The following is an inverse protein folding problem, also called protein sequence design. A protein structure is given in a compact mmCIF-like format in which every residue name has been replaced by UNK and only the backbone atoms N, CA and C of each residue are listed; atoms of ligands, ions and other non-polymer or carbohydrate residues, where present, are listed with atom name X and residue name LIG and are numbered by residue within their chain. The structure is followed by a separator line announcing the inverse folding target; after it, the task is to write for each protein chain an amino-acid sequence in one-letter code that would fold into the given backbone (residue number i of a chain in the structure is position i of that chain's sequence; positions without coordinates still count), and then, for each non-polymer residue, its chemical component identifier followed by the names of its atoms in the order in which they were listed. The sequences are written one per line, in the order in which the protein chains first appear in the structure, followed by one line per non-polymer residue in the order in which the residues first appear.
data_IF_774668448115
#
_entry.id   IF_774668448115
#
_cell.length_a   1.000
_cell.length_b   1.000
_cell.length_c   1.000
_cell.angle_alpha   90.00
_cell.angle_beta   90.00
_cell.angle_gamma   90.00
#
_symmetry.space_group_name_H-M   'P 1'
#
loop_
_entity.id
_entity.type
_entity.pdbx_description
1 polymer ?
#
# COMPACT_ATOMS: atom_id res chain seq x y z
N UNK A 1 -20.66 -0.92 -3.06
CA UNK A 1 -19.55 -0.67 -3.49
C UNK A 1 -19.76 -0.03 -4.98
N UNK A 2 -19.53 0.96 -4.84
CA UNK A 2 -19.14 1.77 -6.52
C UNK A 2 -18.82 0.53 -7.70
N UNK A 3 -19.21 0.21 -8.21
CA UNK A 3 -18.84 -1.02 -9.49
C UNK A 3 -17.50 0.18 -10.35
N UNK A 4 -16.32 -0.89 -10.28
CA UNK A 4 -15.25 -0.29 -10.39
C UNK A 4 -15.64 -0.97 -12.24
N UNK A 5 -15.28 1.06 -12.77
CA UNK A 5 -15.70 0.32 -13.84
C UNK A 5 -14.25 0.21 -14.97
N UNK A 6 -14.55 -0.87 -15.39
CA UNK A 6 -13.39 -1.66 -16.68
C UNK A 6 -13.50 -1.09 -17.93
N UNK A 7 -12.59 -0.95 -18.57
CA UNK A 7 -12.49 -0.44 -20.05
C UNK A 7 -11.42 -1.33 -20.73
N UNK A 8 -12.01 -1.73 -21.70
CA UNK A 8 -11.25 -2.97 -22.56
C UNK A 8 -10.48 -1.84 -23.38
N UNK A 9 -9.45 -2.05 -23.72
CA UNK A 9 -8.71 -1.79 -24.82
C UNK A 9 -7.99 -2.59 -25.64
N UNK A 10 -7.98 -2.84 -27.09
CA UNK A 10 -7.55 -3.71 -28.39
C UNK A 10 -6.24 -3.40 -28.62
N UNK A 11 -5.40 -4.25 -28.71
CA UNK A 11 -3.76 -4.09 -28.58
C UNK A 11 -3.65 -2.77 -30.02
N UNK A 12 -4.22 -2.69 -30.93
CA UNK A 12 -4.79 -1.51 -31.69
C UNK A 12 -5.08 -0.19 -31.10
N UNK A 13 -5.28 0.00 -29.79
CA UNK A 13 -5.61 1.28 -28.89
C UNK A 13 -4.55 1.53 -27.92
N UNK A 14 -3.51 0.89 -27.83
CA UNK A 14 -2.03 1.05 -27.11
C UNK A 14 -1.05 2.13 -28.06
N UNK A 15 -0.87 2.61 -27.34
CA UNK A 15 0.63 3.74 -28.03
C UNK A 15 2.23 2.85 -27.36
N UNK A 16 3.32 2.56 -28.29
CA UNK A 16 2.79 1.99 -29.45
C UNK A 16 1.87 0.94 -29.51
N UNK A 17 1.20 1.38 -31.14
CA UNK A 17 0.13 -0.04 -31.11
C UNK A 17 1.04 -1.23 -31.50
N UNK A 18 0.06 -2.23 -30.47
CA UNK A 18 0.96 -4.07 -30.60
C UNK A 18 0.37 -4.45 -31.84
N UNK A 19 0.85 -5.46 -32.84
CA UNK A 19 0.60 -5.67 -33.96
C UNK A 19 -0.18 -7.41 -33.66
N UNK A 20 -0.19 -7.67 -32.51
CA UNK A 20 -0.69 -9.17 -32.04
C UNK A 20 -2.11 -8.63 -31.65
N UNK A 21 -2.66 -9.22 -32.36
CA UNK A 21 -4.82 -9.77 -32.13
C UNK A 21 -4.87 -10.32 -31.27
N UNK A 22 -3.86 -10.83 -30.26
CA UNK A 22 -4.25 -12.18 -29.39
C UNK A 22 -4.08 -11.67 -28.23
N UNK A 23 -4.69 -10.68 -27.86
CA UNK A 23 -4.57 -10.36 -26.11
C UNK A 23 -5.49 -8.95 -26.17
N UNK A 24 -6.39 -9.13 -25.19
CA UNK A 24 -7.55 -7.48 -24.23
C UNK A 24 -6.49 -7.43 -23.53
N UNK A 25 -6.17 -5.83 -23.47
CA UNK A 25 -6.23 -5.59 -21.68
C UNK A 25 -7.68 -5.03 -21.21
N UNK A 26 -7.65 -5.61 -19.76
CA UNK A 26 -8.82 -4.63 -18.82
C UNK A 26 -8.04 -3.60 -18.70
N UNK A 27 -8.61 -2.24 -18.39
CA UNK A 27 -7.69 -0.74 -17.89
C UNK A 27 -8.69 -0.41 -16.79
N UNK A 28 -8.39 0.28 -15.95
CA UNK A 28 -9.11 1.54 -15.02
C UNK A 28 -8.16 2.53 -15.07
N UNK A 29 -9.09 3.66 -15.34
CA UNK A 29 -8.45 5.32 -15.10
C UNK A 29 -8.22 5.14 -13.92
N UNK A 30 -6.99 5.96 -13.90
CA UNK A 30 -6.70 6.72 -12.60
C UNK A 30 -7.83 7.70 -11.86
N UNK A 31 -8.39 8.52 -12.80
CA UNK A 31 -9.28 9.24 -12.08
C UNK A 31 -10.43 8.43 -11.50
N UNK A 32 -11.01 7.48 -11.96
CA UNK A 32 -12.36 6.58 -11.27
C UNK A 32 -11.79 5.66 -9.96
N UNK A 33 -10.39 5.89 -10.07
CA UNK A 33 -9.76 5.42 -8.96
C UNK A 33 -9.23 6.42 -7.82
N UNK A 34 -9.26 7.44 -7.74
CA UNK A 34 -9.17 9.03 -7.52
C UNK A 34 -10.41 9.08 -6.09
N UNK A 35 -11.31 8.92 -6.77
CA UNK A 35 -12.17 8.59 -5.45
C UNK A 35 -12.62 7.29 -4.68
N UNK A 36 -11.86 6.60 -4.91
CA UNK A 36 -11.98 5.49 -3.98
C UNK A 36 -10.64 5.88 -3.44
N UNK A 37 -9.60 6.04 -3.71
CA UNK A 37 -8.30 6.63 -2.57
C UNK A 37 -8.62 7.62 -1.34
N UNK A 38 -9.93 8.75 -2.05
CA UNK A 38 -10.05 10.08 -1.33
C UNK A 38 -11.65 8.95 -0.07
N UNK A 39 -12.44 7.70 -0.72
CA UNK A 39 -12.68 7.24 0.30
C UNK A 39 -12.01 6.38 1.09
N UNK A 40 -10.94 5.73 1.02
CA UNK A 40 -10.17 5.31 1.75
C UNK A 40 -9.30 6.01 2.42
N UNK A 41 -8.97 6.93 2.38
CA UNK A 41 -8.42 8.15 3.10
C UNK A 41 -9.13 8.36 4.11
N UNK A 42 -10.46 8.73 4.40
CA UNK A 42 -11.71 9.28 5.09
C UNK A 42 -11.90 7.60 5.88
N UNK A 43 -12.15 6.44 5.51
CA UNK A 43 -12.38 5.41 6.25
C UNK A 43 -11.31 5.51 6.66
N UNK A 44 -9.80 5.56 6.43
CA UNK A 44 -8.60 5.18 7.72
C UNK A 44 -8.35 6.38 9.05
N UNK A 45 -9.11 7.90 8.31
CA UNK A 45 -9.36 8.28 9.42
C UNK A 45 -10.17 7.92 10.86
N UNK A 46 -11.67 7.44 9.93
CA UNK A 46 -12.67 7.08 10.94
C UNK A 46 -12.57 5.84 11.58
N UNK A 47 -11.39 5.14 11.14
CA UNK A 47 -11.34 3.68 11.76
C UNK A 47 -9.97 3.85 12.96
N UNK A 48 -9.00 5.34 12.31
CA UNK A 48 -8.37 6.05 13.61
C UNK A 48 -8.88 6.51 15.11
N UNK A 49 -10.20 7.40 14.47
CA UNK A 49 -11.42 7.85 15.49
C UNK A 49 -12.04 6.54 16.14
N UNK A 50 -12.90 5.73 15.71
CA UNK A 50 -13.25 4.76 16.43
C UNK A 50 -12.03 4.00 17.03
N UNK A 51 -10.74 3.31 17.06
CA UNK A 51 -9.83 2.70 17.94
C UNK A 51 -9.73 3.79 18.91
N UNK A 52 -9.60 5.14 18.80
CA UNK A 52 -9.58 6.08 19.80
C UNK A 52 -10.74 5.76 20.65
N UNK A 53 -12.36 6.01 20.25
CA UNK A 53 -13.10 6.06 20.97
C UNK A 53 -13.67 5.09 22.25
N UNK A 54 -12.91 3.89 21.56
CA UNK A 54 -12.38 2.52 22.40
C UNK A 54 -12.06 2.38 23.14
N UNK A 55 -10.51 3.03 22.93
CA UNK A 55 -9.89 3.47 24.25
C UNK A 55 -10.26 4.17 25.34
N UNK A 56 -10.99 5.23 24.69
CA UNK A 56 -11.63 6.19 25.76
C UNK A 56 -12.80 5.49 26.53
N UNK A 57 -13.42 4.87 26.02
CA UNK A 57 -14.63 4.10 26.37
C UNK A 57 -14.12 3.08 27.30
N UNK A 58 -13.32 2.19 27.40
CA UNK A 58 -12.66 0.41 28.08
C UNK A 58 -11.77 2.19 29.29
N UNK A 59 -11.08 2.78 29.50
CA UNK A 59 -10.62 3.54 30.31
C UNK A 59 -11.84 4.59 31.26
N UNK A 60 -13.27 4.58 30.63
CA UNK A 60 -13.89 4.77 31.33
C UNK A 60 -14.46 3.60 32.22
N UNK A 61 -14.96 2.49 31.37
CA UNK A 61 -15.61 1.86 31.88
C UNK A 61 -14.45 0.92 33.29
N UNK A 62 -13.23 0.98 32.90
CA UNK A 62 -12.31 0.99 34.33
C UNK A 62 -12.29 1.35 35.38
N UNK A 63 -12.63 2.53 34.90
CA UNK A 63 -13.00 3.95 36.21
C UNK A 63 -13.99 3.50 37.20
N UNK A 64 -15.19 3.48 36.22
CA UNK A 64 -16.29 3.41 37.08
C UNK A 64 -16.40 1.21 37.86
N UNK A 65 -15.41 0.38 37.58
CA UNK A 65 -15.66 -0.81 38.45
C UNK A 65 -14.55 -0.56 38.67
N UNK A 66 -13.51 0.29 38.96
CA UNK A 66 -12.47 0.07 40.53
C UNK A 66 -13.50 1.20 41.45
N UNK A 67 -14.08 2.12 41.13
CA UNK A 67 -14.83 2.85 42.01
C UNK A 67 -16.01 1.98 42.90
N UNK A 68 -16.34 0.74 42.29
CA UNK A 68 -17.43 0.04 43.24
C UNK A 68 -16.71 -1.42 44.27
N UNK A 69 -14.73 -1.11 43.68
CA UNK A 69 -14.14 -2.15 44.42
C UNK A 69 -14.26 -3.46 43.63
N UNK A 70 -14.48 -3.62 42.03
CA UNK A 70 -14.45 -4.51 41.29
C UNK A 70 -12.81 -4.66 40.71
N UNK A 71 -12.33 -5.53 39.70
CA UNK A 71 -11.19 -5.43 38.47
C UNK A 71 -11.75 -5.32 37.13
N UNK A 72 -11.51 -4.63 36.46
CA UNK A 72 -11.99 -4.37 35.10
C UNK A 72 -10.63 -4.96 34.45
N UNK A 73 -11.03 -6.09 33.03
CA UNK A 73 -10.39 -6.10 32.37
C UNK A 73 -10.18 -5.63 31.10
N UNK A 74 -9.71 -4.97 30.10
CA UNK A 74 -9.32 -4.46 29.19
C UNK A 74 -10.02 -5.60 28.04
N UNK A 75 -10.91 -5.34 27.24
CA UNK A 75 -11.53 -5.59 26.04
C UNK A 75 -11.83 -4.55 24.92
N UNK A 76 -10.66 -4.99 23.60
CA UNK A 76 -10.42 -4.39 22.46
C UNK A 76 -10.58 -5.25 21.57
N UNK A 77 -11.51 -4.18 20.54
CA UNK A 77 -11.57 -4.63 18.79
C UNK A 77 -10.87 -5.22 17.85
N UNK A 78 -9.62 -5.83 18.14
CA UNK A 78 -8.82 -6.50 17.03
C UNK A 78 -9.54 -5.93 15.84
N UNK A 79 -8.56 -5.65 14.99
CA UNK A 79 -8.90 -5.91 13.23
C UNK A 79 -7.73 -6.10 12.32
N UNK A 80 -7.31 -7.50 12.46
CA UNK A 80 -6.63 -7.59 11.69
C UNK A 80 -6.46 -7.69 10.63
N UNK A 81 -8.00 -7.62 9.96
CA UNK A 81 -7.72 -7.69 8.23
C UNK A 81 -7.58 -6.17 7.90
N UNK A 82 -8.11 -4.85 8.20
CA UNK A 82 -7.63 -3.90 8.22
C UNK A 82 -6.39 -3.57 8.87
N UNK A 83 -5.70 -3.92 9.60
CA UNK A 83 -3.83 -3.89 9.97
C UNK A 83 -3.12 -4.63 8.47
N UNK A 84 -3.37 -5.68 7.85
CA UNK A 84 -3.20 -6.60 7.02
C UNK A 84 -3.51 -5.74 5.62
N UNK A 85 -4.16 -5.10 5.45
CA UNK A 85 -4.57 -4.04 4.66
C UNK A 85 -3.96 -2.68 4.26
N UNK A 86 -3.72 -2.34 5.89
CA UNK A 86 -2.81 -1.27 6.15
C UNK A 86 -1.36 -1.41 5.29
N UNK A 87 -0.83 -2.52 6.38
CA UNK A 87 0.17 -3.06 5.49
C UNK A 87 0.40 -3.57 4.46
N UNK A 88 -0.57 -4.04 3.50
CA UNK A 88 -0.20 -4.32 1.78
C UNK A 88 0.23 -2.71 1.38
N UNK A 89 -0.95 -1.63 1.39
CA UNK A 89 -0.99 -0.45 1.12
C UNK A 89 0.59 0.47 1.39
N UNK A 90 1.09 0.11 2.10
CA UNK A 90 2.15 0.80 2.69
C UNK A 90 3.10 0.02 2.30
N UNK A 91 3.34 -1.03 2.31
CA UNK A 91 3.98 -2.41 1.02
C UNK A 91 4.36 -1.13 -0.46
N UNK A 92 3.05 -1.14 -1.17
CA UNK A 92 2.54 -0.43 -2.35
C UNK A 92 3.32 0.83 -2.54
N UNK A 93 3.06 1.81 -1.02
CA UNK A 93 4.08 2.70 -1.69
C UNK A 93 5.35 2.80 -1.59
N UNK A 94 6.15 1.56 -0.59
CA UNK A 94 7.37 1.50 -0.63
C UNK A 94 7.69 1.00 -2.78
N UNK A 95 7.02 0.26 -2.90
CA UNK A 95 7.23 -0.85 -4.43
C UNK A 95 7.22 0.40 -5.68
N UNK A 96 5.63 1.37 -5.32
CA UNK A 96 6.44 2.67 -6.47
C UNK A 96 7.43 3.30 -5.91
N UNK A 97 8.50 3.60 -4.67
CA UNK A 97 9.43 4.16 -4.82
C UNK A 97 10.50 3.54 -5.22
N UNK A 98 10.25 2.42 -5.57
CA UNK A 98 11.63 1.32 -5.72
C UNK A 98 11.69 1.35 -7.49
N UNK A 99 10.35 1.18 -7.84
CA UNK A 99 9.67 1.76 -9.69
C UNK A 99 10.65 3.12 -9.96
N UNK A 100 10.82 3.82 -9.43
CA UNK A 100 10.99 5.27 -9.59
C UNK A 100 12.65 4.90 -9.59
N UNK A 101 13.19 3.98 -9.07
CA UNK A 101 14.45 3.66 -8.88
C UNK A 101 15.20 2.65 -10.20
N UNK A 102 14.01 1.95 -10.20
CA UNK A 102 14.42 0.80 -11.72
C UNK A 102 14.24 1.75 -13.05
N UNK A 103 13.43 2.84 -13.26
CA UNK A 103 13.22 3.42 -14.18
C UNK A 103 14.26 4.03 -14.29
N UNK A 104 14.92 4.69 -13.57
CA UNK A 104 16.24 5.39 -13.54
C UNK A 104 17.59 4.64 -13.51
N UNK A 105 17.66 3.11 -13.04
CA UNK A 105 18.03 2.55 -13.82
C UNK A 105 18.13 1.68 -14.99
N UNK A 106 17.12 2.34 -15.67
CA UNK A 106 16.83 1.06 -17.26
C UNK A 106 17.53 2.49 -17.82
N UNK A 107 16.91 3.93 -17.45
CA UNK A 107 17.45 5.17 -18.53
C UNK A 107 19.39 5.20 -18.02
N UNK A 108 19.76 4.41 -17.65
CA UNK A 108 21.15 4.63 -17.55
C UNK A 108 22.19 4.08 -18.98
N UNK A 109 22.81 4.38 -19.49
CA UNK A 109 23.62 3.30 -20.34
C UNK A 109 23.89 2.25 -19.60
N UNK A 110 23.52 1.19 -19.79
CA UNK A 110 24.35 -0.29 -19.39
C UNK A 110 24.90 -0.95 -20.75
N UNK A 111 26.41 -0.86 -19.93
CA UNK A 111 27.66 -1.62 -20.69
C UNK A 111 28.18 -2.80 -19.95
N UNK A 112 28.97 -3.91 -20.28
CA UNK A 112 29.55 -4.59 -19.64
C UNK A 112 30.73 -3.75 -18.97
N UNK A 113 31.41 -3.14 -19.14
CA UNK A 113 32.55 -2.25 -18.66
C UNK A 113 31.51 -0.90 -17.28
N UNK A 114 30.35 -0.71 -17.49
CA UNK A 114 29.58 0.43 -16.90
C UNK A 114 28.80 -0.47 -15.68
N UNK A 115 28.42 -1.51 -15.88
CA UNK A 115 27.31 -2.32 -15.24
C UNK A 115 27.83 -2.38 -13.97
N UNK A 116 29.00 -1.83 -13.17
CA UNK A 116 29.30 -2.53 -11.94
C UNK A 116 29.86 -0.84 -11.18
N UNK A 117 29.29 0.09 -12.25
CA UNK A 117 29.85 1.43 -11.54
C UNK A 117 28.89 1.69 -10.42
N UNK A 118 29.54 3.06 -9.82
CA UNK A 118 29.00 3.82 -8.45
C UNK A 118 27.50 3.63 -8.39
N UNK A 119 26.97 4.35 -9.93
CA UNK A 119 25.55 4.38 -10.12
C UNK A 119 24.81 3.16 -10.25
N UNK A 120 24.66 2.39 -11.03
CA UNK A 120 24.22 1.57 -11.22
C UNK A 120 24.32 0.42 -9.57
N UNK A 121 25.30 0.42 -9.25
CA UNK A 121 25.54 -0.09 -8.41
C UNK A 121 24.34 0.43 -7.20
N UNK A 122 24.54 1.74 -6.40
CA UNK A 122 23.74 2.29 -5.85
C UNK A 122 22.38 2.23 -6.48
N UNK A 123 21.82 2.41 -7.58
CA UNK A 123 20.21 2.10 -7.87
C UNK A 123 19.88 0.33 -7.25
N UNK A 124 20.78 -0.58 -7.55
CA UNK A 124 20.87 -1.61 -7.84
C UNK A 124 20.38 -2.38 -5.98
N UNK A 125 20.66 -1.33 -5.25
CA UNK A 125 20.64 -1.99 -3.65
C UNK A 125 19.52 -1.18 -2.98
N UNK A 126 19.70 0.46 -3.59
CA UNK A 126 18.29 1.28 -2.93
C UNK A 126 16.78 0.56 -3.53
N UNK A 127 16.54 -0.11 -4.89
CA UNK A 127 15.63 -0.94 -5.26
C UNK A 127 15.49 -2.67 -4.48
N UNK A 128 16.66 -2.92 -3.93
CA UNK A 128 16.94 -4.39 -3.19
C UNK A 128 16.03 -3.89 -2.13
N UNK A 129 16.81 -2.50 -1.15
CA UNK A 129 15.97 -2.48 0.25
C UNK A 129 14.90 -2.57 0.01
N UNK A 130 14.45 -1.21 -0.67
CA UNK A 130 13.00 -0.93 -1.07
C UNK A 130 12.14 -2.26 -1.26
N UNK A 131 12.15 -2.96 -1.85
CA UNK A 131 11.48 -4.63 -1.80
C UNK A 131 11.59 -5.15 -0.99
N UNK A 132 12.49 -4.79 -0.33
CA UNK A 132 12.86 -6.23 1.30
C UNK A 132 11.87 -5.20 2.06
N UNK A 133 12.21 -4.30 2.05
CA UNK A 133 11.20 -3.56 3.34
C UNK A 133 10.02 -3.75 3.19
N UNK A 134 9.56 -3.33 1.57
CA UNK A 134 8.05 -3.36 1.42
C UNK A 134 7.55 -5.05 1.88
N UNK A 135 8.26 -6.02 1.56
CA UNK A 135 8.32 -7.14 2.28
C UNK A 135 8.24 -7.60 3.71
N UNK A 136 8.71 -7.10 4.23
CA UNK A 136 8.87 -7.27 5.60
C UNK A 136 7.11 -6.13 6.12
N UNK A 137 6.95 -5.47 5.72
CA UNK A 137 5.68 -4.23 5.73
C UNK A 137 4.65 -5.71 5.43
N UNK A 138 4.99 -6.20 4.81
CA UNK A 138 3.57 -7.52 4.16
C UNK A 138 3.17 -8.64 5.51
N UNK A 139 4.66 -8.81 5.98
CA UNK A 139 4.47 -10.07 7.24
C UNK A 139 4.41 -9.25 8.52
N UNK A 140 3.69 -7.65 8.97
CA UNK A 140 3.60 -7.36 9.99
C UNK A 140 4.53 -6.83 10.71
N UNK A 141 5.94 -6.89 10.24
CA UNK A 141 6.94 -6.15 10.71
C UNK A 141 6.80 -4.79 10.86
N UNK A 142 6.79 -4.23 12.33
CA UNK A 142 6.97 -2.76 12.82
C UNK A 142 8.22 -1.94 11.97
N UNK A 143 7.32 -0.88 12.22
CA UNK A 143 8.57 0.22 12.44
C UNK A 143 9.27 0.36 13.55
#
# INVERSE_FOLDING_TARGET
MQQVKIYTASPSDLSPPVQSESFCVDLVLASDYRELEAKYAALVVENGALKKSEVEFNEYCRRECEDVGDTWVDDFTETPATDTFLAEVRAQGVEMFADKYRAQLTALPTTPENIFDAAHVRLRYQIFDADEFAAQLRKGAAL
#
